data_IF_377104048543
#
_entry.id   IF_377104048543
#
_cell.length_a   1.000
_cell.length_b   1.000
_cell.length_c   1.000
_cell.angle_alpha   90.00
_cell.angle_beta   90.00
_cell.angle_gamma   90.00
#
_symmetry.space_group_name_H-M   'P 1'
#
loop_
_entity.id
_entity.type
_entity.pdbx_description
1 polymer ?
#
# COMPACT_ATOMS: atom_id res chain seq x y z
N UNK A 1 47.05 -26.76 -46.28
CA UNK A 1 47.84 -25.52 -46.88
C UNK A 1 46.17 -25.47 -47.78
N UNK A 2 45.03 -25.38 -47.63
CA UNK A 2 44.20 -24.79 -48.90
C UNK A 2 44.48 -23.30 -49.07
N UNK A 3 44.83 -23.06 -50.83
CA UNK A 3 44.73 -22.33 -51.37
C UNK A 3 43.87 -21.46 -51.89
N UNK A 4 43.32 -20.38 -51.12
CA UNK A 4 42.02 -19.52 -51.09
C UNK A 4 42.26 -18.15 -52.65
N UNK A 5 42.53 -19.03 -53.64
CA UNK A 5 42.58 -18.57 -55.04
C UNK A 5 41.99 -19.02 -55.21
N UNK A 6 41.12 -17.62 -56.07
CA UNK A 6 39.83 -17.61 -57.19
C UNK A 6 38.95 -17.77 -56.38
N UNK A 7 38.18 -16.79 -56.11
CA UNK A 7 37.16 -16.84 -55.29
C UNK A 7 36.13 -14.93 -56.36
N UNK A 8 36.46 -14.96 -57.96
CA UNK A 8 36.13 -13.94 -58.21
C UNK A 8 35.28 -12.75 -57.11
N UNK A 9 35.90 -11.49 -57.29
CA UNK A 9 35.10 -10.67 -56.29
C UNK A 9 35.91 -10.31 -55.52
N UNK A 10 36.95 -11.38 -54.89
CA UNK A 10 37.01 -11.58 -53.52
C UNK A 10 38.26 -10.37 -53.05
N UNK A 11 39.27 -9.87 -54.28
CA UNK A 11 40.11 -8.99 -53.97
C UNK A 11 39.58 -7.41 -54.14
N UNK A 12 38.09 -7.39 -54.58
CA UNK A 12 37.06 -6.23 -54.51
C UNK A 12 36.50 -5.91 -53.57
N UNK A 13 35.92 -7.18 -52.61
CA UNK A 13 35.74 -7.35 -51.33
C UNK A 13 36.42 -6.70 -50.28
N UNK A 14 37.72 -7.32 -50.39
CA UNK A 14 38.60 -6.98 -49.13
C UNK A 14 38.86 -5.24 -49.60
N UNK A 15 39.65 -4.96 -50.97
CA UNK A 15 39.72 -3.68 -51.06
C UNK A 15 38.84 -2.74 -50.71
N UNK A 16 37.05 -3.03 -50.73
CA UNK A 16 35.99 -2.07 -50.60
C UNK A 16 35.97 -2.00 -48.78
N UNK A 17 36.33 -3.51 -48.32
CA UNK A 17 36.38 -3.07 -46.58
C UNK A 17 37.57 -2.55 -46.00
N UNK A 18 38.76 -2.20 -46.56
CA UNK A 18 40.12 -1.37 -46.02
C UNK A 18 39.71 -0.26 -46.70
N UNK A 19 39.10 0.24 -47.23
CA UNK A 19 38.68 1.67 -47.92
C UNK A 19 38.06 1.98 -47.27
N UNK A 20 36.42 1.83 -46.98
CA UNK A 20 35.69 1.83 -45.52
C UNK A 20 35.85 1.86 -44.28
N UNK A 21 36.95 1.24 -43.96
CA UNK A 21 37.60 1.27 -42.67
C UNK A 21 39.01 2.90 -42.32
N UNK A 22 39.71 2.90 -43.53
CA UNK A 22 40.50 3.93 -43.66
C UNK A 22 39.78 5.10 -44.04
N UNK A 23 38.46 4.87 -44.93
CA UNK A 23 38.01 6.33 -44.78
C UNK A 23 37.07 7.21 -43.45
N UNK A 24 37.19 5.78 -42.70
CA UNK A 24 36.22 6.41 -41.17
C UNK A 24 34.58 6.24 -41.07
N UNK A 25 34.26 5.85 -42.13
CA UNK A 25 32.90 5.78 -42.19
C UNK A 25 32.16 5.23 -41.10
N UNK A 26 33.13 4.00 -40.73
CA UNK A 26 32.56 3.26 -39.21
C UNK A 26 33.09 3.43 -37.79
N UNK A 27 34.15 4.44 -37.91
CA UNK A 27 34.54 4.95 -36.65
C UNK A 27 33.56 6.11 -35.84
N UNK A 28 32.90 6.33 -36.46
CA UNK A 28 31.76 7.65 -35.75
C UNK A 28 30.54 6.81 -34.85
N UNK A 29 30.52 5.42 -35.49
CA UNK A 29 29.72 3.99 -35.03
C UNK A 29 30.32 3.21 -33.15
N UNK A 30 31.77 3.39 -33.62
CA UNK A 30 32.62 2.46 -32.18
C UNK A 30 32.54 4.17 -30.73
N UNK A 31 32.92 4.89 -31.59
CA UNK A 31 32.90 6.13 -30.73
C UNK A 31 31.41 6.70 -29.64
N UNK A 32 30.58 6.52 -30.54
CA UNK A 32 29.07 6.17 -30.01
C UNK A 32 28.76 5.51 -28.81
N UNK A 33 29.57 4.08 -28.77
CA UNK A 33 29.18 2.87 -27.84
C UNK A 33 30.06 3.06 -26.41
N UNK A 34 30.85 3.84 -26.85
CA UNK A 34 31.68 3.70 -25.16
C UNK A 34 31.40 5.11 -24.58
N UNK A 35 30.27 5.80 -24.78
CA UNK A 35 29.40 6.68 -24.19
C UNK A 35 28.10 6.31 -23.28
N UNK A 36 27.97 4.70 -23.60
CA UNK A 36 26.68 4.12 -23.31
C UNK A 36 27.19 3.61 -21.55
N UNK A 37 27.09 4.88 -20.71
CA UNK A 37 26.66 4.75 -19.63
C UNK A 37 25.17 4.87 -19.59
N UNK A 38 24.51 4.41 -20.39
CA UNK A 38 23.34 4.64 -20.56
C UNK A 38 22.39 4.01 -19.20
N UNK A 39 22.04 4.87 -18.70
CA UNK A 39 21.21 4.59 -17.20
C UNK A 39 19.81 4.15 -18.03
N UNK A 40 19.52 3.39 -18.03
CA UNK A 40 18.47 2.64 -18.04
C UNK A 40 17.32 3.43 -17.03
N UNK A 41 17.01 4.41 -17.46
CA UNK A 41 15.68 4.64 -16.22
C UNK A 41 14.58 3.80 -16.75
N UNK A 42 14.36 2.95 -16.10
CA UNK A 42 13.20 1.97 -16.53
C UNK A 42 11.78 2.42 -15.44
N UNK A 43 11.13 3.21 -16.25
CA UNK A 43 9.97 3.74 -15.36
C UNK A 43 8.77 2.60 -14.93
N UNK A 44 9.00 1.95 -13.79
CA UNK A 44 7.86 1.01 -13.24
C UNK A 44 6.79 1.54 -12.97
N UNK A 45 5.99 1.77 -14.08
CA UNK A 45 4.30 2.38 -13.87
C UNK A 45 4.36 0.71 -12.98
N UNK A 46 3.63 1.23 -11.82
CA UNK A 46 2.71 -0.02 -11.10
C UNK A 46 1.17 0.59 -11.32
N UNK A 47 1.33 -0.18 -13.03
CA UNK A 47 -0.28 0.42 -13.40
C UNK A 47 -0.76 -0.91 -13.23
N UNK A 48 -0.85 -1.43 -12.26
CA UNK A 48 -1.42 -2.77 -11.40
C UNK A 48 -2.28 -2.12 -9.76
N UNK A 49 -3.23 -1.21 -10.24
CA UNK A 49 -4.33 -1.23 -9.39
C UNK A 49 -4.93 -2.65 -8.50
N UNK A 50 -3.82 -3.15 -8.24
CA UNK A 50 -4.19 -4.58 -7.23
C UNK A 50 -5.16 -3.91 -6.33
N UNK A 51 -6.77 -4.39 -6.42
CA UNK A 51 -8.07 -3.69 -6.04
C UNK A 51 -7.80 -3.64 -4.61
N UNK A 52 -7.57 -2.95 -4.02
CA UNK A 52 -7.19 -2.89 -2.63
C UNK A 52 -8.32 -3.82 -1.49
N UNK A 53 -7.88 -4.31 -0.97
CA UNK A 53 -9.33 -5.33 -0.03
C UNK A 53 -10.51 -3.83 0.42
N UNK A 54 -11.50 -4.34 0.01
CA UNK A 54 -12.59 -3.27 0.60
C UNK A 54 -12.88 -3.66 1.54
N UNK A 55 -12.76 -2.50 2.91
CA UNK A 55 -13.37 -2.27 4.01
C UNK A 55 -15.14 -2.15 4.16
N UNK A 56 -15.72 -2.46 4.00
CA UNK A 56 -16.98 -2.48 4.18
C UNK A 56 -17.12 -1.92 5.40
N UNK A 57 -18.55 -1.20 5.76
CA UNK A 57 -19.03 -0.20 7.02
C UNK A 57 -19.08 -0.98 7.81
N UNK A 58 -18.26 -0.69 8.89
CA UNK A 58 -18.24 -2.08 10.00
C UNK A 58 -19.93 -1.63 10.83
N UNK A 59 -20.18 -2.88 11.31
CA UNK A 59 -21.43 -2.68 12.01
C UNK A 59 -21.55 -1.98 13.59
N UNK A 60 -21.81 -1.13 13.99
CA UNK A 60 -21.57 -1.04 15.51
C UNK A 60 -22.62 -1.23 16.17
N UNK A 61 -22.70 -2.13 17.75
CA UNK A 61 -23.77 -2.92 18.35
C UNK A 61 -23.37 -2.32 20.14
N UNK A 62 -24.71 -1.92 20.70
CA UNK A 62 -24.03 -1.88 22.11
C UNK A 62 -24.38 -3.11 22.69
N UNK A 63 -23.09 -3.68 23.28
CA UNK A 63 -23.42 -5.21 23.62
C UNK A 63 -23.52 -5.18 25.26
N UNK A 64 -23.21 -4.33 25.96
CA UNK A 64 -22.83 -4.12 27.55
C UNK A 64 -24.22 -3.22 28.00
N UNK A 65 -24.81 -3.69 29.02
CA UNK A 65 -25.78 -3.20 29.65
C UNK A 65 -25.61 -1.34 30.51
N UNK A 66 -23.91 -1.52 30.77
CA UNK A 66 -23.69 -0.47 31.27
C UNK A 66 -22.78 0.26 30.31
N UNK A 67 -23.06 0.10 29.19
CA UNK A 67 -22.36 0.93 28.02
C UNK A 67 -21.12 1.19 28.48
N UNK A 68 -20.15 -0.19 28.64
CA UNK A 68 -18.75 0.12 29.08
C UNK A 68 -17.93 0.09 27.58
N UNK A 69 -18.58 -0.76 26.97
CA UNK A 69 -18.03 -1.18 25.71
C UNK A 69 -18.93 -1.64 24.49
N UNK A 70 -18.88 -1.55 23.09
CA UNK A 70 -19.38 -1.66 22.41
C UNK A 70 -18.33 -1.98 21.29
N UNK A 71 -19.75 -3.09 20.43
CA UNK A 71 -19.04 -3.97 19.38
C UNK A 71 -18.74 -3.20 17.91
N UNK A 72 -17.67 -3.84 17.63
CA UNK A 72 -17.48 -3.25 16.41
C UNK A 72 -17.54 -4.17 15.43
N UNK A 73 -18.36 -4.90 14.28
CA UNK A 73 -18.31 -6.14 13.49
C UNK A 73 -18.14 -5.46 12.22
N UNK A 74 -17.63 -6.66 11.42
CA UNK A 74 -17.10 -6.42 10.02
C UNK A 74 -17.15 -7.28 9.29
N UNK A 75 -17.12 -7.81 8.15
CA UNK A 75 -17.80 -9.09 7.64
C UNK A 75 -17.55 -8.08 6.08
N UNK A 76 -16.56 -9.21 4.93
CA UNK A 76 -17.17 -8.99 3.78
C UNK A 76 -15.73 -8.37 3.37
N UNK A 77 -14.30 -8.61 4.32
CA UNK A 77 -13.30 -9.05 3.10
C UNK A 77 -12.80 -10.16 2.34
N UNK A 78 -12.00 -9.75 1.40
CA UNK A 78 -11.44 -10.93 0.45
C UNK A 78 -10.56 -11.72 0.96
N UNK A 79 -10.01 -10.93 2.19
CA UNK A 79 -8.57 -11.48 2.90
C UNK A 79 -8.72 -11.64 4.36
N UNK A 80 -8.66 -12.35 4.79
CA UNK A 80 -8.28 -11.71 6.39
C UNK A 80 -7.48 -11.16 6.99
N UNK A 81 -7.31 -9.88 7.65
CA UNK A 81 -6.54 -8.75 7.45
C UNK A 81 -5.46 -9.26 9.05
N UNK A 82 -4.00 -9.05 8.70
CA UNK A 82 -3.07 -9.51 9.98
C UNK A 82 -3.11 -8.95 10.56
N UNK A 83 -3.49 -7.45 10.44
CA UNK A 83 -3.63 -6.46 11.63
C UNK A 83 -4.61 -5.54 11.89
N UNK A 84 -5.40 -4.96 13.06
CA UNK A 84 -6.14 -4.04 12.99
C UNK A 84 -5.82 -3.31 13.77
N UNK A 85 -5.83 -1.92 13.18
CA UNK A 85 -5.14 -0.39 13.79
C UNK A 85 -6.39 0.25 13.87
N UNK A 86 -6.74 0.51 15.41
CA UNK A 86 -7.83 1.68 15.95
C UNK A 86 -7.17 3.42 16.46
N UNK A 87 -8.13 4.12 15.97
CA UNK A 87 -7.24 5.53 16.74
C UNK A 87 -8.88 6.17 16.35
N UNK A 88 -9.32 7.23 17.35
CA UNK A 88 -10.59 7.99 17.70
C UNK A 88 -10.40 9.38 17.72
N UNK A 89 -11.06 9.98 16.97
CA UNK A 89 -11.14 11.74 16.57
C UNK A 89 -12.20 12.03 17.03
N UNK A 90 -12.62 13.05 17.37
CA UNK A 90 -13.83 14.09 17.95
C UNK A 90 -14.43 14.79 16.98
N UNK A 91 -15.12 15.75 17.09
CA UNK A 91 -15.20 16.46 16.04
C UNK A 91 -14.26 17.67 15.30
N UNK A 92 -13.15 17.81 16.09
CA UNK A 92 -12.04 18.19 15.71
C UNK A 92 -10.97 17.73 14.91
N UNK A 93 -10.88 16.58 14.52
CA UNK A 93 -10.36 15.43 13.69
C UNK A 93 -9.32 15.46 14.16
N UNK A 94 -8.79 15.89 15.13
CA UNK A 94 -7.09 15.14 15.66
C UNK A 94 -7.58 13.64 15.92
N UNK A 95 -7.21 12.51 15.48
CA UNK A 95 -6.87 11.00 16.06
C UNK A 95 -6.10 11.23 17.13
N UNK A 96 -6.44 10.62 18.07
CA UNK A 96 -5.98 10.09 19.32
C UNK A 96 -4.76 9.04 18.95
N UNK A 97 -3.95 8.53 20.23
CA UNK A 97 -3.02 7.50 19.95
C UNK A 97 -3.50 6.48 19.34
N UNK A 98 -2.78 5.35 18.64
CA UNK A 98 -3.24 4.62 17.64
C UNK A 98 -3.50 3.32 18.47
N UNK A 99 -4.09 1.87 18.00
CA UNK A 99 -3.99 0.96 19.33
C UNK A 99 -4.01 -0.31 17.65
N UNK A 100 -3.16 -1.12 18.11
CA UNK A 100 -2.88 -1.86 17.37
C UNK A 100 -3.37 -3.57 18.01
N UNK A 101 -4.36 -4.17 17.11
CA UNK A 101 -4.63 -5.32 17.08
C UNK A 101 -4.31 -6.50 16.54
N UNK A 102 -2.99 -7.43 16.56
CA UNK A 102 -2.55 -8.47 15.97
C UNK A 102 -3.52 -9.50 16.73
N UNK A 103 -3.42 -10.54 15.31
CA UNK A 103 -4.51 -11.70 16.02
C UNK A 103 -4.99 -12.66 14.89
N UNK A 104 -5.17 -13.51 14.96
CA UNK A 104 -5.80 -14.46 13.78
C UNK A 104 -7.50 -13.83 13.55
N UNK A 105 -7.23 -12.88 13.03
CA UNK A 105 -8.89 -12.16 12.26
C UNK A 105 -9.41 -13.13 11.41
N UNK A 106 -10.72 -13.16 10.95
CA UNK A 106 -11.16 -14.24 9.79
C UNK A 106 -11.33 -13.04 8.81
N UNK A 107 -12.01 -13.28 7.66
CA UNK A 107 -12.83 -12.44 6.51
C UNK A 107 -13.74 -11.64 7.24
N UNK A 108 -14.29 -12.32 8.42
CA UNK A 108 -15.87 -11.25 9.62
C UNK A 108 -15.44 -11.69 10.67
N UNK A 109 -15.65 -10.85 11.38
CA UNK A 109 -15.65 -10.73 12.52
C UNK A 109 -16.10 -9.75 13.71
N UNK A 110 -16.10 -9.10 14.89
CA UNK A 110 -15.93 -8.48 16.07
C UNK A 110 -14.93 -8.05 16.97
N UNK A 111 -15.00 -6.90 17.02
CA UNK A 111 -13.86 -6.30 17.92
C UNK A 111 -14.71 -5.24 19.08
N UNK A 112 -13.89 -5.83 20.30
CA UNK A 112 -14.91 -4.96 21.47
C UNK A 112 -13.97 -3.71 21.34
N UNK A 113 -14.51 -2.82 21.53
CA UNK A 113 -13.81 -1.31 22.06
C UNK A 113 -14.83 -0.50 22.98
N UNK A 114 -13.55 -0.38 24.13
CA UNK A 114 -13.94 0.26 25.85
C UNK A 114 -13.79 1.78 25.52
N UNK A 115 -14.94 2.44 25.96
CA UNK A 115 -15.00 3.68 26.04
C UNK A 115 -13.68 4.11 27.26
N UNK A 116 -12.76 3.34 28.16
CA UNK A 116 -11.72 3.80 28.59
C UNK A 116 -10.43 3.70 27.57
N UNK A 117 -10.63 3.10 26.45
CA UNK A 117 -9.50 3.18 25.76
C UNK A 117 -8.59 4.30 24.64
N UNK A 118 -7.28 4.35 25.25
CA UNK A 118 -6.45 5.21 25.27
C UNK A 118 -7.10 5.67 23.74
N UNK A 119 -7.32 5.10 22.70
CA UNK A 119 -7.65 5.64 21.48
C UNK A 119 -8.51 7.03 21.72
N UNK A 120 -9.25 7.04 22.84
CA UNK A 120 -9.94 8.22 22.92
C UNK A 120 -9.41 9.46 23.64
N UNK A 121 -8.18 9.41 24.11
CA UNK A 121 -7.29 10.46 24.68
C UNK A 121 -7.21 11.85 24.41
N UNK A 122 -7.57 11.90 23.00
CA UNK A 122 -7.25 13.22 22.45
C UNK A 122 -9.20 13.52 22.20
N UNK A 123 -10.22 12.74 22.46
CA UNK A 123 -11.57 13.31 22.08
C UNK A 123 -11.85 13.93 23.19
N UNK A 124 -12.26 15.49 22.92
CA UNK A 124 -13.00 16.43 24.17
C UNK A 124 -14.26 16.21 23.83
N UNK A 125 -14.59 15.97 22.54
CA UNK A 125 -16.42 16.30 22.13
C UNK A 125 -16.95 14.92 21.32
N UNK A 126 -18.27 15.16 21.49
CA UNK A 126 -19.00 13.56 21.06
C UNK A 126 -19.77 14.66 19.83
N UNK A 127 -20.04 13.68 18.64
CA UNK A 127 -19.62 12.34 18.68
C UNK A 127 -17.99 12.39 17.71
N UNK A 128 -17.77 10.76 18.53
CA UNK A 128 -16.43 10.50 17.78
C UNK A 128 -16.64 9.77 16.86
N UNK A 129 -15.40 10.13 16.28
CA UNK A 129 -15.49 8.85 14.71
C UNK A 129 -14.18 7.95 14.88
N UNK A 130 -14.47 6.54 15.41
CA UNK A 130 -13.26 5.69 15.61
C UNK A 130 -12.94 5.31 13.88
N UNK A 131 -11.62 5.55 13.38
CA UNK A 131 -11.24 4.42 12.52
C UNK A 131 -10.37 3.58 12.54
N UNK A 132 -10.66 2.47 11.98
CA UNK A 132 -10.32 1.56 11.82
C UNK A 132 -9.48 0.97 10.43
N UNK A 133 -8.25 0.68 10.71
CA UNK A 133 -7.25 0.37 9.55
C UNK A 133 -6.77 -1.15 9.61
N UNK A 134 -7.33 -1.79 8.39
CA UNK A 134 -6.97 -3.20 8.61
C UNK A 134 -5.99 -3.52 7.50
N UNK A 135 -4.86 -4.36 7.77
CA UNK A 135 -3.60 -4.21 7.23
C UNK A 135 -3.43 -5.79 6.89
N UNK A 136 -3.31 -5.95 5.55
CA UNK A 136 -2.92 -7.13 5.08
C UNK A 136 -1.93 -8.21 4.99
N UNK A 137 -1.67 -8.83 4.97
CA UNK A 137 -0.57 -10.28 4.61
C UNK A 137 0.32 -9.51 3.79
N UNK A 138 -0.24 -9.21 2.12
CA UNK A 138 0.47 -8.19 1.38
C UNK A 138 1.18 -7.09 1.70
N UNK A 139 0.51 -6.38 2.68
CA UNK A 139 0.97 -4.91 2.87
C UNK A 139 0.38 -3.93 2.72
N UNK A 140 -1.02 -4.32 1.63
CA UNK A 140 -2.01 -3.61 1.74
C UNK A 140 -2.91 -3.30 2.74
N UNK A 141 -3.82 -1.56 2.47
CA UNK A 141 -4.40 -1.05 3.78
C UNK A 141 -6.15 -1.11 3.19
N UNK A 142 -6.45 -0.75 4.56
CA UNK A 142 -7.93 -0.83 3.57
C UNK A 142 -8.78 -0.07 5.59
N UNK A 143 -9.43 1.25 4.95
CA UNK A 143 -9.92 2.18 5.71
C UNK A 143 -11.17 1.83 6.54
N UNK A 144 -11.63 1.99 7.19
CA UNK A 144 -13.52 2.10 7.58
C UNK A 144 -13.74 3.03 8.72
N UNK A 145 -14.61 3.89 8.53
CA UNK A 145 -14.96 4.45 9.84
C UNK A 145 -15.91 4.23 10.77
N UNK A 146 -16.36 4.10 11.65
CA UNK A 146 -18.02 4.53 12.59
C UNK A 146 -17.74 5.41 13.72
N UNK A 147 -18.89 6.14 13.84
CA UNK A 147 -19.64 7.35 14.64
C UNK A 147 -19.84 6.17 15.93
N UNK A 148 -19.21 6.81 17.09
CA UNK A 148 -20.12 6.56 18.62
C UNK A 148 -20.09 7.67 19.10
N UNK A 149 -21.26 7.96 20.00
CA UNK A 149 -20.87 8.75 21.31
C UNK A 149 -20.39 8.31 22.70
N UNK A 150 -19.69 9.60 23.02
CA UNK A 150 -18.93 9.42 24.49
C UNK A 150 -20.09 9.89 25.20
N UNK A 151 -19.76 9.49 27.06
CA UNK A 151 -20.63 10.28 27.83
C UNK A 151 -18.95 11.15 28.05
N UNK A 152 -18.51 12.04 27.59
CA UNK A 152 -17.21 12.90 28.39
C UNK A 152 -17.35 13.66 29.54
N UNK A 153 -16.37 13.79 30.68
CA UNK A 153 -16.60 14.43 31.74
C UNK A 153 -17.38 14.09 32.93
N UNK A 154 -18.03 13.41 32.82
CA UNK A 154 -18.32 12.04 34.05
C UNK A 154 -17.80 11.28 35.15
N UNK A 155 -16.25 11.09 34.26
CA UNK A 155 -15.51 10.14 34.96
C UNK A 155 -16.09 8.25 34.27
N UNK A 156 -17.61 8.33 34.01
CA UNK A 156 -18.46 6.98 33.93
C UNK A 156 -17.66 6.66 32.29
N UNK A 157 -16.74 6.95 31.68
CA UNK A 157 -16.51 6.64 30.62
C UNK A 157 -17.28 5.36 29.70
N UNK A 158 -18.59 5.89 29.32
CA UNK A 158 -19.51 5.23 28.85
C UNK A 158 -19.67 5.73 27.25
N UNK A 159 -19.55 4.37 26.09
CA UNK A 159 -19.33 4.67 24.88
C UNK A 159 -21.16 4.03 24.49
N UNK A 160 -21.38 4.70 23.26
CA UNK A 160 -22.56 4.11 22.36
C UNK A 160 -22.28 4.34 21.23
N UNK A 161 -22.75 3.17 20.12
CA UNK A 161 -23.17 3.22 18.59
C UNK A 161 -23.84 4.59 18.39
N UNK A 162 -23.52 5.44 16.96
CA UNK A 162 -24.12 6.76 16.71
C UNK A 162 -25.15 6.51 15.55
#
# INVERSE_FOLDING_TARGET
>A
MARFREIPGAALAVGAFVLTVLLGVGGASASALWQQSATATMTVTASGTWSAPVFPTPVCSNVDTANKYVSVAYSGFSEAPAKLTFSAAGTNGIYGTSTDMAGPFGTSGSVSIWGDSTIFSQVSTTPATIKIVATFSSGLQSTATVKVNLEIGTGNKKIYCA
#
